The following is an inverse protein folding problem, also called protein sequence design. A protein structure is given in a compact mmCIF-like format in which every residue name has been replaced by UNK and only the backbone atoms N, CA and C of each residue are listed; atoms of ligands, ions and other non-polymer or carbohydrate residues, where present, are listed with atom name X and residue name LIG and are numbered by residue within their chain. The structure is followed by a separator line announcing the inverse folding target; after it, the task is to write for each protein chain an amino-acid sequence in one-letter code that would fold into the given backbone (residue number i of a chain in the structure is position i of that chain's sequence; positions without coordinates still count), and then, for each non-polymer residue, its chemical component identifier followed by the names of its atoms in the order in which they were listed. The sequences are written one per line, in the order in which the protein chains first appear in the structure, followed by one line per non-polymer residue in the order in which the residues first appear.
data_IF_244435894559
#
_entry.id   IF_244435894559
#
_cell.length_a   1.000
_cell.length_b   1.000
_cell.length_c   1.000
_cell.angle_alpha   90.00
_cell.angle_beta   90.00
_cell.angle_gamma   90.00
#
_symmetry.space_group_name_H-M   'P 1'
#
loop_
_entity.id
_entity.type
_entity.pdbx_description
1 polymer ?
#
# COMPACT_ATOMS: atom_id res chain seq x y z
N UNK A 1 4.77 -4.64 11.26
CA UNK A 1 3.82 -5.84 11.72
C UNK A 1 4.53 -7.11 10.77
N UNK A 2 3.97 -8.04 10.59
CA UNK A 2 4.42 -9.43 10.40
C UNK A 2 3.54 -9.36 9.08
N UNK A 3 3.98 -8.85 7.75
CA UNK A 3 3.16 -8.56 6.62
C UNK A 3 3.66 -10.20 5.26
N UNK A 4 2.82 -10.89 5.50
CA UNK A 4 3.36 -12.15 4.60
C UNK A 4 2.90 -11.93 2.66
N UNK A 5 1.84 -11.50 2.74
CA UNK A 5 0.78 -11.12 1.50
C UNK A 5 1.16 -9.52 1.32
N UNK A 6 1.84 -9.31 0.17
CA UNK A 6 2.21 -8.23 -0.55
C UNK A 6 1.91 -8.10 -2.19
N UNK A 7 0.98 -6.71 -2.45
CA UNK A 7 0.82 -7.04 -3.88
C UNK A 7 0.47 -5.77 -4.69
N UNK A 8 0.43 -5.43 -5.85
CA UNK A 8 -0.43 -4.36 -6.43
C UNK A 8 0.75 -3.30 -6.44
N UNK A 9 1.60 -3.13 -6.51
CA UNK A 9 2.69 -2.03 -6.30
C UNK A 9 2.57 -1.14 -7.30
N UNK A 10 2.89 0.21 -6.92
CA UNK A 10 2.47 1.43 -7.23
C UNK A 10 4.11 2.50 -7.21
N UNK A 11 4.98 2.86 -7.80
CA UNK A 11 6.17 3.83 -7.46
C UNK A 11 5.89 5.40 -8.44
N UNK A 12 6.17 6.13 -7.44
CA UNK A 12 6.17 7.25 -7.81
C UNK A 12 7.87 7.97 -7.23
N UNK A 13 8.03 9.29 -8.15
CA UNK A 13 9.04 9.98 -7.71
C UNK A 13 8.47 11.27 -6.92
N UNK A 14 9.47 10.98 -5.33
CA UNK A 14 9.14 12.31 -4.59
C UNK A 14 9.72 13.83 -4.88
N UNK A 15 8.83 14.67 -4.77
CA UNK A 15 9.65 16.54 -5.46
C UNK A 15 10.74 16.45 -4.63
N UNK A 16 11.27 16.20 -3.52
CA UNK A 16 12.21 16.38 -2.57
C UNK A 16 13.64 15.53 -3.25
N UNK A 17 13.30 14.67 -4.22
CA UNK A 17 14.16 13.73 -5.12
C UNK A 17 13.66 12.34 -3.69
N UNK A 18 14.34 10.81 -4.58
CA UNK A 18 13.99 9.80 -4.00
C UNK A 18 12.56 9.41 -4.13
N UNK A 19 11.97 8.14 -3.98
CA UNK A 19 11.13 7.47 -4.69
C UNK A 19 9.97 6.98 -3.54
N UNK A 20 9.01 6.96 -3.78
CA UNK A 20 7.45 6.32 -3.05
C UNK A 20 7.29 4.93 -3.38
N UNK A 21 7.29 4.14 -2.79
CA UNK A 21 6.46 2.71 -3.35
C UNK A 21 4.91 2.52 -2.41
N UNK A 22 4.05 2.30 -3.07
CA UNK A 22 2.88 2.09 -2.33
C UNK A 22 2.28 0.79 -2.76
N UNK A 23 1.83 -0.34 -1.85
CA UNK A 23 1.40 -1.18 -2.00
C UNK A 23 0.14 -1.79 -1.10
N UNK A 24 -0.30 -3.17 -1.35
CA UNK A 24 -1.69 -3.37 -0.82
C UNK A 24 -0.88 -5.09 -0.03
N UNK A 25 -1.42 -4.91 1.37
CA UNK A 25 -0.61 -6.18 2.20
C UNK A 25 -1.51 -6.39 3.20
N UNK A 26 -0.95 -7.58 3.76
CA UNK A 26 -1.94 -8.22 4.57
C UNK A 26 -1.17 -9.44 5.78
N UNK A 27 -1.84 -9.90 6.78
CA UNK A 27 -1.04 -10.77 7.12
C UNK A 27 -0.86 -12.22 6.71
N UNK A 28 -1.35 -12.41 5.77
CA UNK A 28 -1.61 -13.66 4.93
C UNK A 28 -1.91 -14.19 3.79
N UNK A 29 -3.24 -13.37 3.32
CA UNK A 29 -4.03 -13.43 2.05
C UNK A 29 -4.35 -12.18 1.20
N UNK A 30 -4.90 -12.82 0.04
CA UNK A 30 -5.64 -10.98 -0.50
C UNK A 30 -7.47 -11.27 -0.05
N UNK A 31 -7.57 -10.31 -0.08
CA UNK A 31 -8.83 -9.50 0.56
C UNK A 31 -9.00 -10.11 2.03
N UNK A 32 -8.05 -10.12 2.71
CA UNK A 32 -8.10 -10.70 4.34
C UNK A 32 -9.06 -9.06 4.88
N UNK A 33 -9.12 -9.11 5.81
CA UNK A 33 -10.18 -8.03 6.74
C UNK A 33 -8.91 -6.81 7.10
N UNK A 34 -7.79 -7.72 7.50
CA UNK A 34 -6.09 -6.24 7.65
C UNK A 34 -5.83 -6.08 6.40
N UNK A 35 -6.42 -6.30 4.86
CA UNK A 35 -5.72 -5.85 3.86
C UNK A 35 -5.60 -3.94 3.53
N UNK A 36 -4.48 -3.60 3.82
CA UNK A 36 -4.41 -2.28 4.00
C UNK A 36 -3.35 -1.47 2.86
N UNK A 37 -3.23 -0.68 2.75
CA UNK A 37 -2.00 0.22 2.04
C UNK A 37 -0.62 0.81 2.68
N UNK A 38 -0.06 -0.05 1.85
CA UNK A 38 1.32 0.24 3.23
C UNK A 38 1.85 0.89 1.99
N UNK A 39 2.90 2.12 2.48
CA UNK A 39 3.97 3.00 1.84
C UNK A 39 5.33 2.99 2.43
N UNK A 40 6.50 2.74 1.43
CA UNK A 40 7.90 2.94 1.53
C UNK A 40 8.23 3.94 0.75
N UNK A 41 9.31 4.60 1.61
CA UNK A 41 10.06 5.98 0.89
C UNK A 41 11.50 5.31 0.98
N UNK A 42 12.16 5.95 -0.01
CA UNK A 42 14.03 6.60 -0.12
C UNK A 42 13.64 7.45 0.33
N UNK A 43 15.28 7.61 0.71
CA UNK A 43 15.88 8.99 1.63
C UNK A 43 15.80 9.80 0.52
N UNK A 44 15.25 11.18 0.72
CA UNK A 44 16.41 12.46 -0.38
C UNK A 44 17.39 12.20 -1.19
N UNK A 45 17.68 12.15 -2.34
CA UNK A 45 18.74 11.62 -3.09
C UNK A 45 19.12 10.00 -3.23
N UNK A 46 18.32 9.12 -2.42
CA UNK A 46 18.36 7.47 -2.95
C UNK A 46 17.98 7.07 -3.89
N UNK A 47 18.20 6.78 -5.02
CA UNK A 47 16.79 5.91 -6.21
C UNK A 47 16.94 4.78 -6.05
N UNK A 48 16.81 4.15 -4.63
CA UNK A 48 16.05 2.93 -4.44
C UNK A 48 16.78 1.60 -4.24
N UNK A 49 18.04 2.06 -3.48
CA UNK A 49 18.89 0.82 -2.72
C UNK A 49 18.44 1.16 -1.04
N UNK A 50 17.67 2.26 -0.24
CA UNK A 50 17.46 1.69 0.85
C UNK A 50 15.90 2.72 1.00
N UNK A 51 15.04 1.52 1.92
CA UNK A 51 13.74 1.83 1.82
C UNK A 51 13.45 2.36 3.47
N UNK A 52 12.03 2.86 4.06
CA UNK A 52 11.86 2.86 5.11
C UNK A 52 11.77 1.46 5.67
N UNK A 53 10.81 1.11 6.82
CA UNK A 53 10.26 0.29 6.80
C UNK A 53 8.68 0.70 6.34
N UNK A 54 7.39 -0.32 6.10
CA UNK A 54 6.42 -0.33 5.56
C UNK A 54 5.93 0.50 6.92
N UNK A 55 4.84 1.83 6.51
CA UNK A 55 4.18 2.61 6.74
C UNK A 55 3.12 2.19 6.49
N UNK A 56 1.99 1.85 7.31
CA UNK A 56 0.55 1.94 7.17
C UNK A 56 -0.24 3.35 6.50
N UNK A 57 -1.26 3.21 5.79
CA UNK A 57 -1.73 4.64 5.10
C UNK A 57 -3.05 4.71 6.27
N UNK A 58 -2.26 6.37 7.20
CA UNK A 58 -3.27 6.75 8.26
C UNK A 58 -4.35 6.83 7.50
N UNK A 59 -5.39 5.98 7.42
CA UNK A 59 -6.66 6.38 6.70
C UNK A 59 -7.80 5.39 7.19
N UNK A 60 -8.77 5.59 8.02
CA UNK A 60 -9.84 4.85 8.53
C UNK A 60 -9.99 3.74 7.27
N UNK A 61 -10.19 2.54 7.50
CA UNK A 61 -10.56 1.62 6.71
C UNK A 61 -11.95 0.78 6.93
N UNK A 62 -12.66 1.05 6.54
CA UNK A 62 -14.21 -0.21 6.48
C UNK A 62 -14.10 -1.40 6.19
N UNK A 63 -13.18 -1.94 5.11
CA UNK A 63 -12.99 -3.14 4.30
C UNK A 63 -11.61 -3.02 3.89
N UNK A 64 -10.98 -3.94 2.96
CA UNK A 64 -10.14 -4.53 2.29
C UNK A 64 -9.46 -3.32 1.72
N UNK A 65 -8.52 -2.77 1.26
CA UNK A 65 -8.26 -1.86 0.67
C UNK A 65 -6.84 -2.21 -0.61
N UNK A 66 -7.21 -1.61 -1.52
CA UNK A 66 -7.01 -2.27 -2.90
C UNK A 66 -6.14 -1.50 -3.93
N UNK A 67 -5.45 -1.88 -4.93
CA UNK A 67 -5.04 -1.19 -6.14
C UNK A 67 -4.33 0.24 -6.19
N UNK A 68 -2.89 0.20 -5.13
CA UNK A 68 -2.54 1.47 -5.09
C UNK A 68 -2.15 2.06 -6.44
N UNK A 69 -2.54 3.50 -6.74
CA UNK A 69 -2.20 4.13 -7.83
C UNK A 69 -1.22 5.50 -7.50
N UNK A 70 0.11 5.88 -7.38
CA UNK A 70 0.30 6.86 -6.87
C UNK A 70 0.44 7.75 -8.47
N UNK A 71 -0.09 8.90 -8.25
CA UNK A 71 0.23 10.24 -8.91
C UNK A 71 1.05 11.68 -8.65
N UNK A 72 1.88 11.89 -9.65
CA UNK A 72 2.48 13.19 -8.81
C UNK A 72 1.82 13.85 -10.25
N UNK A 73 1.34 15.38 -9.03
CA UNK A 73 0.76 16.04 -9.42
C UNK A 73 2.07 17.28 -10.26
N UNK A 74 1.86 17.49 -11.74
CA UNK A 74 3.03 17.86 -12.50
C UNK A 74 3.63 19.30 -12.20
N UNK A 75 2.25 20.36 -11.47
CA UNK A 75 2.63 21.55 -11.40
C UNK A 75 2.93 21.91 -10.00
N UNK A 76 2.86 21.07 -9.12
CA UNK A 76 2.53 21.31 -7.27
C UNK A 76 3.86 20.26 -7.01
N UNK A 77 4.26 18.90 -7.23
CA UNK A 77 4.90 17.87 -6.88
C UNK A 77 3.84 17.55 -6.03
N UNK A 78 2.82 17.57 -5.77
CA UNK A 78 1.92 16.25 -4.70
C UNK A 78 1.62 15.22 -5.16
N UNK A 79 2.28 14.33 -4.23
CA UNK A 79 1.85 13.12 -4.87
C UNK A 79 0.66 12.65 -4.14
N UNK A 80 -0.16 11.84 -5.20
CA UNK A 80 -1.34 11.82 -4.68
C UNK A 80 -1.51 10.35 -4.69
N UNK A 81 -2.63 9.58 -3.94
CA UNK A 81 -2.86 7.91 -4.31
C UNK A 81 -4.81 7.82 -4.18
N UNK A 82 -4.51 6.97 -5.27
CA UNK A 82 -5.89 6.58 -5.67
C UNK A 82 -6.02 5.06 -5.54
N UNK A 83 -6.99 4.32 -4.67
CA UNK A 83 -7.30 2.96 -3.89
C UNK A 83 -8.74 2.86 -4.78
N UNK A 84 -8.73 1.70 -3.93
CA UNK A 84 -10.40 1.54 -3.93
C UNK A 84 -10.55 0.71 -2.72
N UNK A 85 -12.04 0.82 -1.82
CA UNK A 85 -11.96 -0.07 -0.51
C UNK A 85 -13.65 -0.52 -0.89
N UNK A 86 -13.30 -1.92 -0.03
CA UNK A 86 -14.33 -2.65 0.07
C UNK A 86 -15.57 -2.27 0.72
N UNK A 87 -16.63 -1.90 0.25
CA UNK A 87 -17.62 -1.49 1.21
C UNK A 87 -18.67 -1.98 2.04
N UNK A 88 -18.50 -3.34 2.09
CA UNK A 88 -18.56 -4.83 3.00
C UNK A 88 -17.94 -6.22 3.07
N UNK A 89 -18.23 -6.28 4.49
CA UNK A 89 -17.17 -7.38 4.49
C UNK A 89 -17.66 -8.91 3.38
N UNK A 90 -18.30 -8.85 2.74
CA UNK A 90 -18.82 -9.73 1.67
C UNK A 90 -17.62 -10.09 0.59
N UNK A 91 -16.75 -8.87 0.38
CA UNK A 91 -15.18 -9.06 -0.57
C UNK A 91 -14.22 -9.82 0.39
N UNK A 92 -14.86 -10.28 1.17
CA UNK A 92 -13.38 -10.88 2.47
C UNK A 92 -13.14 -12.40 1.83
N UNK A 93 -12.36 -12.62 1.78
CA UNK A 93 -12.18 -14.14 1.73
C UNK A 93 -12.54 -14.69 3.24
N UNK A 94 -13.07 -15.49 3.39
CA UNK A 94 -13.58 -15.77 4.89
C UNK A 94 -12.11 -17.07 4.59
N UNK A 95 -11.22 -17.09 5.56
CA UNK A 95 -10.35 -18.20 5.65
C UNK A 95 -10.79 -19.20 5.91
N UNK A 96 -11.92 -20.12 5.37
CA UNK A 96 -12.07 -21.73 5.34
C UNK A 96 -11.27 -22.66 5.29
N UNK A 97 -9.60 -22.05 4.49
CA UNK A 97 -8.39 -23.19 4.78
C UNK A 97 -8.25 -22.68 5.92
N UNK A 98 -8.12 -23.52 6.67
CA UNK A 98 -6.96 -24.16 8.16
C UNK A 98 -5.83 -24.49 7.11
N UNK A 99 -5.14 -23.57 6.59
CA UNK A 99 -3.73 -23.32 6.29
C UNK A 99 -2.76 -24.19 7.03
N UNK A 100 -1.78 -24.87 6.34
CA UNK A 100 -0.97 -25.44 7.32
C UNK A 100 0.34 -24.72 8.11
#
# INVERSE_FOLDING_TARGET
ENLRYVHMGSLAPMPLGGLMAAYQASHFTEGAEDQRIFVSVTKDGDTGQRWTEPTRLPVKARGAQWGPVLHVHPKTGNVWMFYTESSNKECLRHGNAKYP
#
